data_IF_115602043743
#
_entry.id   IF_115602043743
#
_cell.length_a   1.000
_cell.length_b   1.000
_cell.length_c   1.000
_cell.angle_alpha   90.00
_cell.angle_beta   90.00
_cell.angle_gamma   90.00
#
_symmetry.space_group_name_H-M   'P 1'
#
loop_
_entity.id
_entity.type
_entity.pdbx_description
1 polymer ?
#
# COMPACT_ATOMS: atom_id res chain seq x y z
N UNK A 1 11.98 -15.49 4.44
CA UNK A 1 11.05 -14.19 3.89
C UNK A 1 11.19 -13.43 4.76
N UNK A 2 11.47 -12.28 4.43
CA UNK A 2 11.46 -10.79 5.04
C UNK A 2 10.69 -9.52 3.91
N UNK A 3 10.10 -9.21 4.08
CA UNK A 3 9.05 -8.17 3.45
C UNK A 3 9.17 -6.74 4.20
N UNK A 4 9.80 -5.84 3.43
CA UNK A 4 10.07 -4.54 4.54
C UNK A 4 8.87 -3.76 3.39
N UNK A 5 7.77 -3.27 4.20
CA UNK A 5 7.00 -2.25 3.58
C UNK A 5 6.63 -1.09 3.77
N UNK A 6 6.77 0.26 4.02
CA UNK A 6 6.20 1.31 3.76
C UNK A 6 4.84 2.15 3.40
N UNK A 7 4.26 2.20 3.93
CA UNK A 7 2.74 3.02 3.49
C UNK A 7 3.12 4.81 4.04
N UNK A 8 3.01 5.28 2.62
CA UNK A 8 2.82 6.76 3.16
C UNK A 8 1.91 8.31 2.32
N UNK A 9 1.59 8.63 3.14
CA UNK A 9 0.31 9.40 2.55
C UNK A 9 -0.18 10.36 3.45
N UNK A 10 -1.38 11.28 3.09
CA UNK A 10 -2.20 11.79 3.53
C UNK A 10 -3.09 11.67 5.32
N UNK A 11 -3.45 12.24 6.11
CA UNK A 11 -4.78 11.17 6.65
C UNK A 11 -5.77 11.74 5.58
N UNK A 12 -6.47 10.11 5.79
CA UNK A 12 -8.12 10.05 4.96
C UNK A 12 -7.53 9.11 3.56
N UNK A 13 -6.21 9.06 2.82
CA UNK A 13 -6.11 8.57 1.79
C UNK A 13 -5.94 6.90 1.88
N UNK A 14 -6.36 6.83 3.37
CA UNK A 14 -6.92 5.26 3.46
C UNK A 14 -5.63 4.23 3.76
N UNK A 15 -4.45 4.89 3.58
CA UNK A 15 -3.14 3.92 3.85
C UNK A 15 -2.80 2.93 4.79
N UNK A 16 -3.92 3.33 6.27
CA UNK A 16 -3.52 2.45 7.03
C UNK A 16 -4.40 1.26 7.09
N UNK A 17 -5.49 1.59 6.51
CA UNK A 17 -6.53 0.78 5.58
C UNK A 17 -5.79 -0.68 5.06
N UNK A 18 -5.32 -0.13 4.10
CA UNK A 18 -4.66 -0.94 3.11
C UNK A 18 -3.89 -1.47 4.02
N UNK A 19 -2.70 -1.19 4.63
CA UNK A 19 -1.29 -1.65 5.21
C UNK A 19 -2.01 -2.86 6.27
N UNK A 20 -3.32 -2.00 6.75
CA UNK A 20 -4.16 -3.29 7.71
C UNK A 20 -4.71 -4.75 7.20
N UNK A 21 -5.18 -4.36 5.88
CA UNK A 21 -5.93 -5.71 4.95
C UNK A 21 -4.66 -6.64 4.54
N UNK A 22 -3.65 -5.86 4.13
CA UNK A 22 -2.81 -6.98 3.82
C UNK A 22 -1.36 -7.38 4.86
N UNK A 23 -1.72 -6.87 5.78
CA UNK A 23 -1.18 -7.18 6.81
C UNK A 23 -2.12 -8.77 7.94
N UNK A 24 -3.62 -8.48 7.59
CA UNK A 24 -4.53 -9.84 8.06
C UNK A 24 -4.33 -11.18 6.91
N UNK A 25 -4.33 -10.11 5.54
CA UNK A 25 -3.94 -11.45 4.73
C UNK A 25 -2.61 -11.88 5.04
N UNK A 26 -1.71 -11.64 5.21
CA UNK A 26 -0.13 -12.47 6.04
C UNK A 26 -0.88 -13.26 6.72
N UNK A 27 -1.40 -13.03 7.73
CA UNK A 27 -1.18 -13.55 9.26
C UNK A 27 -2.44 -14.81 8.81
N UNK A 28 -3.23 -14.47 8.07
CA UNK A 28 -3.87 -15.98 7.41
C UNK A 28 -3.57 -16.98 7.08
N UNK A 29 -2.20 -16.13 6.38
CA UNK A 29 -1.34 -17.37 5.91
C UNK A 29 -0.14 -17.65 6.58
N UNK A 30 -0.59 -17.68 7.79
CA UNK A 30 0.94 -18.42 8.88
C UNK A 30 1.85 -17.39 8.90
N UNK A 31 2.09 -16.02 8.02
CA UNK A 31 3.04 -15.64 8.66
C UNK A 31 3.11 -14.79 9.57
N UNK A 32 4.38 -14.47 10.29
CA UNK A 32 4.53 -13.39 11.04
C UNK A 32 4.21 -12.05 11.16
N UNK A 33 3.68 -11.22 11.49
CA UNK A 33 3.05 -9.95 10.88
C UNK A 33 3.72 -8.78 11.99
N UNK A 34 4.24 -7.73 11.75
CA UNK A 34 4.51 -6.17 12.70
C UNK A 34 3.65 -5.13 11.72
N UNK A 35 2.49 -4.69 12.43
CA UNK A 35 1.90 -3.24 11.81
C UNK A 35 2.12 -2.12 13.27
N UNK A 36 2.67 -0.79 12.67
CA UNK A 36 2.82 0.00 13.37
C UNK A 36 2.96 1.13 12.44
N UNK A 37 1.41 2.05 12.53
CA UNK A 37 1.36 2.78 12.44
C UNK A 37 1.69 4.45 12.76
N UNK A 38 2.48 5.54 12.31
CA UNK A 38 2.88 6.84 12.92
C UNK A 38 1.67 7.76 12.10
N UNK A 39 1.36 8.18 13.10
CA UNK A 39 1.04 9.74 13.08
C UNK A 39 1.51 11.13 13.29
N UNK A 40 0.97 12.26 12.44
CA UNK A 40 1.94 13.24 12.72
C UNK A 40 0.69 14.41 13.35
N UNK A 41 0.90 15.37 14.44
CA UNK A 41 0.01 15.56 15.44
C UNK A 41 -1.56 16.20 14.93
N UNK A 42 -1.16 16.10 13.75
CA UNK A 42 -2.95 16.64 12.75
C UNK A 42 -3.23 15.24 12.18
N UNK A 43 -4.31 14.52 12.85
CA UNK A 43 -5.21 13.46 11.94
C UNK A 43 -5.60 13.61 10.30
N UNK A 44 -6.18 14.57 10.13
CA UNK A 44 -6.55 15.31 8.97
C UNK A 44 -5.75 16.09 8.09
N UNK A 45 -5.07 15.41 7.07
CA UNK A 45 -3.92 16.60 6.38
C UNK A 45 -2.90 16.47 6.54
N UNK A 46 -2.29 15.81 7.66
CA UNK A 46 -0.86 15.59 8.23
C UNK A 46 -0.71 13.98 7.42
N UNK A 47 1.00 14.36 7.89
CA UNK A 47 1.71 13.39 7.28
C UNK A 47 1.09 12.04 7.87
N UNK A 48 0.61 10.48 7.42
CA UNK A 48 0.64 9.59 8.00
C UNK A 48 1.35 8.26 7.09
N UNK A 49 1.82 7.36 8.17
CA UNK A 49 2.82 6.45 7.56
C UNK A 49 2.91 4.84 8.23
N UNK A 50 2.95 4.02 7.84
CA UNK A 50 2.53 2.72 8.03
C UNK A 50 3.71 1.90 7.81
N UNK A 51 4.42 1.16 9.03
CA UNK A 51 5.38 0.41 8.78
C UNK A 51 4.96 -1.39 8.67
N UNK A 52 5.01 -2.15 8.00
CA UNK A 52 4.92 -3.56 7.90
C UNK A 52 5.82 -4.41 7.64
N UNK A 53 5.88 -5.17 8.25
CA UNK A 53 6.99 -6.53 8.27
C UNK A 53 6.42 -7.75 8.57
N UNK A 54 6.71 -8.85 6.89
CA UNK A 54 5.81 -10.01 6.94
C UNK A 54 6.73 -10.74 6.54
N UNK A 55 7.25 -11.57 7.69
CA UNK A 55 8.49 -12.51 7.43
C UNK A 55 7.77 -14.22 7.95
N UNK A 56 8.61 -15.36 7.50
CA UNK A 56 8.52 -16.36 7.97
C UNK A 56 9.09 -16.69 9.39
N UNK A 57 10.09 -15.49 9.93
CA UNK A 57 11.01 -16.00 10.44
C UNK A 57 10.28 -15.04 11.95
N UNK A 58 10.88 -15.39 13.32
CA UNK A 58 10.08 -13.88 14.48
C UNK A 58 11.21 -12.56 13.63
N UNK A 59 10.02 -11.75 14.15
CA UNK A 59 10.58 -10.30 13.70
C UNK A 59 11.05 -9.66 14.66
N UNK A 60 12.40 -9.39 14.62
CA UNK A 60 13.18 -8.70 16.10
C UNK A 60 12.50 -6.89 15.83
N UNK A 61 12.39 -6.16 14.89
CA UNK A 61 12.39 -4.83 14.52
C UNK A 61 10.60 -4.63 14.18
N UNK A 62 9.81 -3.70 14.65
CA UNK A 62 8.58 -3.45 13.59
C UNK A 62 9.41 -2.11 12.68
N UNK A 63 9.96 -1.60 13.32
CA UNK A 63 10.76 -0.31 12.21
C UNK A 63 11.33 -0.67 10.59
N UNK A 64 10.33 -0.04 9.68
CA UNK A 64 10.99 -0.02 8.62
C UNK A 64 11.73 0.97 8.17
N UNK A 65 12.87 1.61 7.96
CA UNK A 65 13.68 2.56 8.35
C UNK A 65 14.00 3.07 6.39
N UNK A 66 14.39 1.34 6.12
CA UNK A 66 15.02 1.44 4.54
C UNK A 66 14.00 0.36 3.83
N UNK A 67 12.99 0.77 3.40
CA UNK A 67 12.06 -0.41 3.10
C UNK A 67 12.41 -0.62 1.73
N UNK A 68 11.61 -2.23 1.38
CA UNK A 68 12.33 -2.80 0.06
C UNK A 68 10.77 -2.27 -1.06
N UNK A 69 9.58 -2.26 -0.58
CA UNK A 69 8.78 -1.96 -1.10
C UNK A 69 8.03 -0.40 -0.33
N UNK A 70 8.11 0.68 -1.36
CA UNK A 70 7.36 1.78 -0.56
C UNK A 70 6.06 2.19 -1.58
N UNK A 71 5.54 2.32 -0.65
CA UNK A 71 3.84 2.96 -1.61
C UNK A 71 4.06 4.44 -0.80
N UNK A 72 4.17 5.19 -2.08
CA UNK A 72 3.72 6.76 -2.09
C UNK A 72 2.58 6.74 -2.32
N UNK A 73 1.24 7.77 -1.59
CA UNK A 73 0.00 8.10 -1.75
C UNK A 73 0.24 9.87 -2.18
N UNK A 74 1.36 10.44 -2.47
CA UNK A 74 1.27 11.81 -2.43
C UNK A 74 2.81 11.82 -2.77
N UNK A 75 3.02 13.27 -3.34
CA UNK A 75 4.17 13.88 -3.43
C UNK A 75 5.19 14.04 -2.60
N UNK A 76 4.49 14.79 -1.57
CA UNK A 76 5.23 14.88 -0.21
C UNK A 76 6.05 13.41 0.47
N UNK A 77 5.46 12.28 0.17
CA UNK A 77 5.13 10.96 0.65
C UNK A 77 6.69 10.61 0.21
N UNK A 78 6.62 10.96 -1.51
CA UNK A 78 7.55 10.37 -2.76
C UNK A 78 8.67 11.35 -2.22
N UNK A 79 8.97 12.57 -2.21
CA UNK A 79 9.82 13.10 -1.72
C UNK A 79 11.07 12.66 -0.75
N UNK A 80 9.81 12.32 0.68
CA UNK A 80 10.58 12.33 1.88
C UNK A 80 10.81 10.57 2.08
N UNK A 81 10.48 9.57 1.16
CA UNK A 81 10.79 8.31 1.34
C UNK A 81 11.71 7.73 -0.10
N UNK A 82 11.90 8.41 -1.20
CA UNK A 82 12.28 8.13 -2.15
C UNK A 82 13.97 7.37 -2.10
N UNK A 83 14.54 8.29 -1.45
CA UNK A 83 16.29 8.09 -1.07
C UNK A 83 16.14 7.49 -0.15
N UNK A 84 15.19 6.58 0.49
CA UNK A 84 15.23 5.54 1.51
C UNK A 84 15.15 4.50 1.16
N UNK A 85 14.26 4.03 -0.03
CA UNK A 85 13.86 2.68 -0.61
C UNK A 85 15.08 1.82 -0.86
N UNK A 86 15.18 0.74 -0.31
CA UNK A 86 16.55 -0.27 -0.64
C UNK A 86 17.11 -0.39 -2.28
N UNK A 87 18.00 -0.44 -2.24
CA UNK A 87 18.99 -0.98 -3.28
C UNK A 87 18.48 -2.05 -4.44
N UNK A 88 17.53 -1.63 -5.78
CA UNK A 88 16.68 -2.71 -5.74
C UNK A 88 15.41 -2.89 -5.73
N UNK A 89 14.76 -1.88 -4.57
CA UNK A 89 13.57 -2.15 -3.96
C UNK A 89 12.36 -1.53 -4.93
N UNK A 90 11.41 -1.33 -4.53
CA UNK A 90 9.81 -0.84 -5.42
C UNK A 90 9.66 -0.23 -4.92
N UNK A 91 8.68 0.74 -5.64
CA UNK A 91 8.19 2.46 -5.42
C UNK A 91 7.18 2.15 -6.15
N UNK A 92 5.93 2.49 -5.55
CA UNK A 92 4.74 2.34 -6.04
C UNK A 92 3.88 3.72 -5.59
N UNK A 93 3.70 4.44 -6.98
CA UNK A 93 3.65 5.97 -7.04
C UNK A 93 1.95 6.22 -7.35
N UNK A 94 1.62 7.28 -7.42
CA UNK A 94 -0.33 7.47 -6.99
C UNK A 94 0.50 8.55 -8.47
N UNK A 95 0.57 8.14 -9.83
CA UNK A 95 0.61 8.90 -10.75
C UNK A 95 -0.11 10.30 -11.10
N UNK A 96 -1.33 9.90 -10.40
CA UNK A 96 -2.18 10.92 -11.15
C UNK A 96 -1.75 12.48 -10.22
N UNK A 97 -1.27 12.40 -9.23
CA UNK A 97 -0.44 13.40 -8.29
C UNK A 97 0.80 13.84 -8.34
N UNK A 98 1.97 12.94 -8.38
CA UNK A 98 3.05 12.96 -8.23
C UNK A 98 3.49 12.53 -9.57
N UNK A 99 4.74 13.78 -10.41
CA UNK A 99 4.98 13.79 -11.70
C UNK A 99 6.02 12.56 -11.49
N UNK A 100 6.53 11.82 -12.80
CA UNK A 100 7.30 10.75 -13.06
C UNK A 100 8.51 11.00 -13.23
N UNK A 101 8.63 11.98 -12.49
CA UNK A 101 10.32 12.17 -12.57
C UNK A 101 10.98 11.13 -11.13
N UNK A 102 11.39 10.46 -12.31
CA UNK A 102 12.37 9.13 -11.49
C UNK A 102 13.71 9.72 -11.07
N UNK A 103 14.41 9.76 -9.61
CA UNK A 103 15.70 10.40 -9.62
C UNK A 103 16.39 9.46 -9.88
N UNK A 104 16.07 7.63 -8.78
CA UNK A 104 16.54 6.62 -8.96
C UNK A 104 16.95 5.14 -9.81
N UNK A 105 17.81 5.25 -10.68
CA UNK A 105 18.21 4.12 -11.42
C UNK A 105 18.35 2.58 -11.03
N UNK A 106 18.28 2.75 -10.14
CA UNK A 106 17.79 1.01 -8.69
C UNK A 106 17.29 0.48 -8.25
N UNK A 107 15.93 1.74 -8.37
CA UNK A 107 14.48 1.48 -8.12
C UNK A 107 13.69 1.39 -8.92
N UNK A 108 12.76 0.42 -8.83
CA UNK A 108 11.81 -0.45 -9.67
C UNK A 108 10.72 0.53 -9.59
N UNK A 109 10.25 1.71 -10.65
CA UNK A 109 8.49 2.34 -9.77
C UNK A 109 7.77 1.50 -10.84
N UNK A 110 6.34 1.86 -10.17
CA UNK A 110 5.20 1.32 -10.51
C UNK A 110 3.78 2.47 -10.66
N UNK A 111 3.92 3.51 -11.78
CA UNK A 111 3.47 4.77 -11.39
C UNK A 111 1.85 3.80 -12.09
N UNK A 112 0.99 3.99 -10.75
CA UNK A 112 -0.85 4.04 -11.02
C UNK A 112 -1.19 5.13 -10.64
N UNK A 113 -2.31 5.19 -12.04
CA UNK A 113 -3.13 5.98 -11.67
C UNK A 113 -4.49 5.96 -11.17
N UNK A 114 -4.06 6.07 -9.93
CA UNK A 114 -5.07 5.28 -8.62
C UNK A 114 -6.63 6.10 -8.79
N UNK A 115 -6.63 7.75 -8.68
CA UNK A 115 -7.65 8.39 -8.67
C UNK A 115 -8.67 8.35 -10.28
N UNK A 116 -7.63 8.06 -11.13
CA UNK A 116 -8.07 8.05 -12.71
C UNK A 116 -8.90 6.92 -12.57
N UNK A 117 -8.26 5.63 -11.86
CA UNK A 117 -8.98 4.16 -12.19
C UNK A 117 -10.02 4.32 -11.30
N UNK A 118 -10.15 4.68 -9.95
CA UNK A 118 -10.84 4.18 -9.05
C UNK A 118 -12.30 5.62 -9.73
N UNK A 119 -12.21 6.21 -10.06
CA UNK A 119 -13.52 7.40 -11.12
C UNK A 119 -14.30 6.51 -12.13
N UNK A 120 -13.30 5.85 -12.53
CA UNK A 120 -13.97 4.90 -13.63
C UNK A 120 -14.95 3.68 -13.22
N UNK A 121 -14.74 3.61 -11.60
CA UNK A 121 -15.35 2.28 -10.63
C UNK A 121 -16.55 3.15 -10.11
N UNK A 122 -16.56 4.43 -9.40
CA UNK A 122 -17.35 4.50 -8.64
C UNK A 122 -17.18 6.11 -8.35
N UNK A 123 -18.07 7.14 -8.35
CA UNK A 123 -17.66 8.72 -7.70
C UNK A 123 -17.33 8.50 -5.91
N UNK A 124 -17.36 7.37 -5.39
CA UNK A 124 -16.83 7.58 -4.16
C UNK A 124 -14.93 6.76 -4.63
N UNK A 125 -14.24 7.17 -3.65
CA UNK A 125 -13.07 7.22 -3.98
C UNK A 125 -12.41 6.39 -3.48
N UNK A 126 -11.80 5.13 -3.94
CA UNK A 126 -11.40 3.88 -4.22
C UNK A 126 -9.94 3.37 -4.94
N UNK A 127 -9.02 4.82 -4.78
CA UNK A 127 -7.74 4.79 -5.25
C UNK A 127 -6.60 3.98 -4.15
N UNK A 128 -7.48 3.94 -2.73
CA UNK A 128 -6.42 3.29 -1.97
C UNK A 128 -6.19 1.87 -2.30
N UNK A 129 -7.61 1.32 -2.47
CA UNK A 129 -7.92 -0.03 -3.37
C UNK A 129 -7.45 -0.50 -4.14
N UNK A 130 -7.32 0.54 -5.49
CA UNK A 130 -5.92 0.20 -6.35
C UNK A 130 -5.27 -0.08 -6.31
N UNK A 131 -4.33 0.62 -5.70
CA UNK A 131 -3.13 0.81 -5.01
C UNK A 131 -2.62 -0.49 -3.90
N UNK A 132 -3.88 -1.24 -3.10
CA UNK A 132 -3.59 -2.50 -2.68
C UNK A 132 -3.58 -3.54 -3.28
N UNK A 133 -4.54 -3.66 -4.87
CA UNK A 133 -4.11 -4.53 -5.68
C UNK A 133 -2.66 -4.59 -6.55
N UNK A 134 -2.56 -3.34 -6.81
CA UNK A 134 -1.15 -3.13 -7.75
C UNK A 134 -0.01 -3.77 -6.75
N UNK A 135 -0.13 -3.50 -5.16
CA UNK A 135 0.83 -4.21 -4.83
C UNK A 135 0.89 -5.65 -4.55
N UNK A 136 -0.44 -6.03 -4.38
CA UNK A 136 -0.59 -7.69 -3.94
C UNK A 136 -0.19 -8.50 -5.19
N UNK A 137 -0.08 -7.78 -6.32
CA UNK A 137 0.32 -8.38 -7.94
C UNK A 137 2.07 -8.48 -7.61
N UNK A 138 2.52 -7.50 -7.40
CA UNK A 138 4.28 -7.65 -7.06
C UNK A 138 4.58 -7.82 -5.97
N UNK A 139 3.83 -8.12 -5.02
CA UNK A 139 4.29 -8.77 -4.08
C UNK A 139 4.46 -10.58 -3.97
N UNK A 140 3.64 -10.54 -4.40
CA UNK A 140 3.33 -12.45 -5.04
C UNK A 140 3.65 -13.23 -4.14
N UNK A 141 3.42 -13.20 -3.00
CA UNK A 141 3.50 -14.16 -1.29
C UNK A 141 2.60 -14.52 -0.70
N UNK A 142 1.33 -13.21 -0.98
CA UNK A 142 0.08 -13.58 -0.31
C UNK A 142 -0.90 -14.02 -1.73
N UNK A 143 -1.82 -14.50 -2.10
CA UNK A 143 -2.45 -15.12 -2.88
C UNK A 143 -3.40 -13.46 -3.20
N UNK A 144 -3.95 -13.14 -4.40
CA UNK A 144 -5.44 -12.49 -4.26
C UNK A 144 -6.32 -12.55 -3.82
N UNK A 145 -6.58 -13.66 -3.67
CA UNK A 145 -7.91 -14.78 -2.72
C UNK A 145 -7.43 -14.01 -1.71
N UNK A 146 -6.51 -14.26 -0.92
CA UNK A 146 -6.32 -13.84 0.34
C UNK A 146 -6.43 -12.53 1.03
N UNK A 147 -6.29 -11.25 -0.24
CA UNK A 147 -6.20 -10.24 0.14
C UNK A 147 -7.63 -9.98 -0.24
N UNK A 148 -8.41 -10.34 -0.85
CA UNK A 148 -9.86 -10.12 -1.32
C UNK A 148 -10.49 -10.43 0.07
N UNK A 149 -10.30 -11.84 0.52
CA UNK A 149 -10.99 -12.20 1.86
C UNK A 149 -10.99 -11.36 2.87
N UNK A 150 -9.45 -11.08 3.50
CA UNK A 150 -8.92 -10.15 4.24
C UNK A 150 -9.72 -8.63 4.08
N UNK A 151 -10.07 -8.30 2.82
CA UNK A 151 -11.12 -6.94 2.64
C UNK A 151 -12.02 -6.85 2.69
N UNK A 152 -13.13 -8.38 2.52
CA UNK A 152 -14.35 -8.80 2.58
C UNK A 152 -14.36 -8.79 4.62
N UNK A 153 -13.88 -9.35 5.53
CA UNK A 153 -13.80 -9.00 6.62
C UNK A 153 -14.19 -8.03 7.30
N UNK A 154 -13.26 -7.07 6.51
CA UNK A 154 -12.63 -6.10 7.50
C UNK A 154 -13.03 -4.66 6.51
N UNK A 155 -14.00 -4.94 5.73
CA UNK A 155 -14.78 -3.36 5.45
C UNK A 155 -16.06 -3.35 6.04
N UNK A 156 -16.13 -1.96 6.62
CA UNK A 156 -16.94 -1.17 7.27
C UNK A 156 -17.95 -1.58 6.36
N UNK A 157 -19.20 -1.92 6.66
CA UNK A 157 -20.87 -2.28 5.93
C UNK A 157 -21.34 -1.13 5.55
N UNK A 158 -20.69 0.16 5.28
CA UNK A 158 -21.26 1.15 4.75
C UNK A 158 -20.51 1.51 3.45
N UNK A 159 -19.83 0.08 3.13
CA UNK A 159 -19.11 0.72 1.82
C UNK A 159 -19.53 -0.60 0.86
N UNK A 160 -19.46 -0.73 -0.40
CA UNK A 160 -20.01 -1.47 -0.94
C UNK A 160 -18.79 -2.82 -1.67
N UNK A 161 -18.91 -3.77 -1.69
CA UNK A 161 -17.73 -4.97 -1.11
C UNK A 161 -17.66 -5.03 -3.02
N UNK A 162 -18.32 -5.00 -3.98
CA UNK A 162 -18.15 -5.15 -4.69
C UNK A 162 -17.97 -4.09 -5.79
N UNK A 163 -18.23 -2.99 -5.09
CA UNK A 163 -17.25 -1.74 -5.76
C UNK A 163 -15.79 -1.84 -5.57
N UNK A 164 -15.47 -2.26 -3.98
CA UNK A 164 -13.86 -2.56 -3.56
C UNK A 164 -13.19 -3.77 -4.04
N UNK A 165 -13.95 -4.81 -4.13
CA UNK A 165 -13.62 -5.74 -5.38
C UNK A 165 -13.03 -5.52 -6.84
N UNK A 166 -13.64 -4.63 -7.54
CA UNK A 166 -13.64 -4.31 -9.01
C UNK A 166 -12.33 -3.44 -8.54
N UNK A 167 -12.21 -2.60 -7.90
CA UNK A 167 -11.20 -1.29 -7.60
C UNK A 167 -9.82 -2.29 -7.66
N UNK A 168 -9.96 -3.16 -6.47
CA UNK A 168 -8.85 -4.04 -5.94
C UNK A 168 -8.35 -5.00 -7.20
N UNK A 169 -8.96 -5.56 -7.79
CA UNK A 169 -8.82 -6.21 -9.59
C UNK A 169 -8.42 -5.33 -10.54
N UNK A 170 -9.14 -4.02 -10.51
CA UNK A 170 -8.39 -2.72 -11.64
C UNK A 170 -6.90 -2.68 -11.36
N UNK A 171 -6.44 -2.73 -9.75
CA UNK A 171 -5.27 -2.22 -9.58
C UNK A 171 -4.28 -3.28 -9.65
N UNK A 172 -4.92 -4.79 -9.27
CA UNK A 172 -4.14 -5.97 -9.65
C UNK A 172 -4.03 -6.70 -11.13
N UNK A 173 -4.45 -6.26 -11.63
CA UNK A 173 -4.77 -6.28 -12.92
C UNK A 173 -4.06 -5.14 -14.17
N UNK A 174 -3.90 -4.15 -13.81
CA UNK A 174 -3.10 -2.92 -14.19
C UNK A 174 -1.40 -3.52 -14.67
N UNK A 175 -0.77 -4.06 -13.50
CA UNK A 175 0.77 -4.41 -13.70
C UNK A 175 0.90 -6.22 -14.23
#
# INVERSE_FOLDING_TARGET
MNLDILFSGFGGQGILFISKIISYAALENGYNVTWLPSYGPEMRGGTANCSVVISTKKISSPIVSNPKYMIAMNYPSFNKYESKVMENGYMFVNSDIVSNEHLRKDVKYFDIPIQSMARNISEKVYGNIVMLGSLTKILNVISKNSVINALKNNLNKKFDFNENEIAFKAGYDFL
#
